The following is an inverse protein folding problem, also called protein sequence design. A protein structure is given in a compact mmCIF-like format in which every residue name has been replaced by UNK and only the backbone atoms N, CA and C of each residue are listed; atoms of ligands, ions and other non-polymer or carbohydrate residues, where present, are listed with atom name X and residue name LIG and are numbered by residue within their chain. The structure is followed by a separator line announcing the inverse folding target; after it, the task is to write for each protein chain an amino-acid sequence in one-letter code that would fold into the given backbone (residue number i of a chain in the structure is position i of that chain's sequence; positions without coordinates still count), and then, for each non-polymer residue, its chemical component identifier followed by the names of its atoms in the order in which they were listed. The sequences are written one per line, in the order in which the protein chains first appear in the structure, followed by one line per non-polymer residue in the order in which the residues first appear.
data_IF_452973530617
#
_entry.id   IF_452973530617
#
_cell.length_a   1.000
_cell.length_b   1.000
_cell.length_c   1.000
_cell.angle_alpha   90.00
_cell.angle_beta   90.00
_cell.angle_gamma   90.00
#
_symmetry.space_group_name_H-M   'P 1'
#
loop_
_entity.id
_entity.type
_entity.pdbx_description
1 polymer ?
#
# COMPACT_ATOMS: atom_id res chain seq x y z
N UNK A 1 95.97 15.92 -89.08
CA UNK A 1 94.15 15.41 -88.96
C UNK A 1 94.13 14.94 -87.42
N UNK A 2 93.27 15.29 -86.41
CA UNK A 2 92.74 15.57 -85.60
C UNK A 2 91.31 16.27 -85.17
N UNK A 3 90.33 16.05 -85.81
CA UNK A 3 88.94 16.61 -85.23
C UNK A 3 88.98 16.10 -84.13
N UNK A 4 88.72 16.81 -82.85
CA UNK A 4 87.30 16.15 -82.00
C UNK A 4 86.39 16.75 -82.44
N UNK A 5 85.36 15.79 -82.03
CA UNK A 5 84.16 16.27 -82.47
C UNK A 5 83.69 16.76 -80.70
N UNK A 6 83.01 17.43 -82.22
CA UNK A 6 81.89 18.86 -80.62
C UNK A 6 81.24 17.57 -79.81
N UNK A 7 81.19 17.73 -78.31
CA UNK A 7 80.33 17.13 -78.06
C UNK A 7 78.34 17.56 -77.41
N UNK A 8 78.17 17.83 -78.45
CA UNK A 8 76.54 18.46 -78.60
C UNK A 8 76.03 17.36 -78.03
N UNK A 9 76.27 16.07 -77.84
CA UNK A 9 75.35 14.85 -77.32
C UNK A 9 75.46 15.37 -75.91
N UNK A 10 76.71 15.65 -75.08
CA UNK A 10 76.60 16.07 -73.62
C UNK A 10 76.34 17.05 -73.04
N UNK A 11 76.53 18.07 -74.64
CA UNK A 11 75.41 19.12 -73.46
C UNK A 11 74.06 19.32 -73.85
N UNK A 12 73.82 18.69 -75.21
CA UNK A 12 71.81 18.01 -75.08
C UNK A 12 71.78 17.12 -74.02
N UNK A 13 71.87 16.68 -73.43
CA UNK A 13 72.17 15.69 -72.60
C UNK A 13 71.71 16.25 -70.80
N UNK A 14 73.07 17.20 -70.60
CA UNK A 14 72.95 18.24 -69.51
C UNK A 14 72.27 18.95 -69.51
N UNK A 15 72.12 19.68 -70.77
CA UNK A 15 70.73 20.93 -70.18
C UNK A 15 69.77 19.97 -70.48
N UNK A 16 69.34 19.48 -70.89
CA UNK A 16 67.62 18.47 -70.99
C UNK A 16 67.63 17.89 -69.61
N UNK A 17 68.76 17.40 -68.95
CA UNK A 17 68.70 16.82 -67.60
C UNK A 17 68.49 18.05 -66.46
N UNK A 18 69.07 18.64 -66.38
CA UNK A 18 69.43 20.10 -65.48
C UNK A 18 67.70 20.60 -65.46
N UNK A 19 67.62 20.63 -67.10
CA UNK A 19 66.09 21.56 -67.24
C UNK A 19 64.75 20.73 -66.56
N UNK A 20 65.15 19.71 -67.03
CA UNK A 20 63.87 18.82 -66.68
C UNK A 20 64.21 18.61 -65.19
N UNK A 21 65.40 18.33 -64.55
CA UNK A 21 64.97 17.97 -63.01
C UNK A 21 65.30 19.02 -62.33
N UNK A 22 65.16 20.63 -62.71
CA UNK A 22 65.11 21.35 -62.08
C UNK A 22 63.36 21.73 -62.16
N UNK A 23 62.89 22.04 -63.18
CA UNK A 23 61.09 22.10 -63.58
C UNK A 23 60.30 20.74 -62.93
N UNK A 24 60.90 20.16 -62.93
CA UNK A 24 60.00 18.85 -62.62
C UNK A 24 60.28 19.35 -60.74
N UNK A 25 61.30 19.30 -60.39
CA UNK A 25 61.62 18.72 -59.14
C UNK A 25 60.72 20.50 -58.43
N UNK A 26 61.03 21.37 -59.06
CA UNK A 26 60.89 22.55 -58.25
C UNK A 26 59.11 22.72 -58.45
N UNK A 27 58.84 22.48 -59.49
CA UNK A 27 57.38 22.58 -59.55
C UNK A 27 56.65 21.44 -58.99
N UNK A 28 56.75 20.30 -58.57
CA UNK A 28 56.45 19.01 -58.15
C UNK A 28 56.51 19.15 -56.42
N UNK A 29 57.70 19.83 -56.23
CA UNK A 29 57.88 20.22 -54.77
C UNK A 29 57.35 21.15 -54.27
N UNK A 30 56.84 22.55 -55.34
CA UNK A 30 56.48 23.75 -54.46
C UNK A 30 54.60 23.33 -55.27
N UNK A 31 54.23 22.90 -55.87
CA UNK A 31 53.28 22.47 -56.16
C UNK A 31 52.28 21.56 -55.08
N UNK A 32 53.00 20.42 -55.25
CA UNK A 32 52.95 18.85 -54.10
C UNK A 32 52.15 19.85 -52.53
N UNK A 33 53.80 20.46 -52.32
CA UNK A 33 54.36 20.94 -51.14
C UNK A 33 52.71 21.35 -50.69
N UNK A 34 52.86 23.02 -51.59
CA UNK A 34 51.80 24.09 -51.10
C UNK A 34 50.41 23.75 -51.01
N UNK A 35 49.70 22.97 -52.31
CA UNK A 35 48.59 22.41 -52.36
C UNK A 35 48.18 21.23 -51.47
N UNK A 36 49.05 20.19 -51.43
CA UNK A 36 48.50 19.17 -50.46
C UNK A 36 48.85 20.04 -49.07
N UNK A 37 49.79 20.65 -48.44
CA UNK A 37 49.84 21.49 -47.26
C UNK A 37 48.75 22.18 -47.20
N UNK A 38 47.88 23.26 -47.93
CA UNK A 38 46.79 24.06 -47.61
C UNK A 38 45.76 23.03 -47.72
N UNK A 39 45.69 22.33 -48.42
CA UNK A 39 44.61 21.48 -49.08
C UNK A 39 44.06 21.10 -48.01
N UNK A 40 45.04 19.73 -47.03
CA UNK A 40 45.16 18.78 -46.03
C UNK A 40 44.79 19.70 -45.20
N UNK A 41 45.33 20.71 -44.75
CA UNK A 41 45.16 21.68 -43.13
C UNK A 41 44.20 22.48 -43.46
N UNK A 42 43.94 23.49 -44.49
CA UNK A 42 42.28 24.06 -44.51
C UNK A 42 40.82 22.62 -44.57
N UNK A 43 41.41 21.68 -45.00
CA UNK A 43 40.30 20.57 -45.12
C UNK A 43 40.12 20.05 -44.03
N UNK A 44 40.99 19.39 -43.20
CA UNK A 44 41.14 18.77 -41.93
C UNK A 44 40.83 19.66 -41.06
N UNK A 45 41.11 20.88 -40.76
CA UNK A 45 41.02 21.37 -39.62
C UNK A 45 39.31 22.39 -39.99
N UNK A 46 39.27 22.50 -40.76
CA UNK A 46 37.87 23.18 -41.16
C UNK A 46 36.47 21.78 -41.22
N UNK A 47 37.03 21.03 -41.50
CA UNK A 47 36.30 19.64 -41.32
C UNK A 47 35.85 18.98 -40.30
N UNK A 48 36.83 18.91 -39.36
CA UNK A 48 36.97 18.35 -38.22
C UNK A 48 36.86 19.32 -37.27
N UNK A 49 37.07 20.49 -37.08
CA UNK A 49 36.45 21.75 -36.06
C UNK A 49 35.44 21.80 -36.28
N UNK A 50 34.38 21.88 -37.86
CA UNK A 50 33.06 22.36 -37.72
C UNK A 50 32.41 21.25 -37.53
N UNK A 51 32.48 19.95 -37.70
CA UNK A 51 32.13 18.32 -37.89
C UNK A 51 32.06 18.15 -36.19
N UNK A 52 33.30 18.45 -35.50
CA UNK A 52 33.38 17.26 -33.77
C UNK A 52 32.54 18.79 -33.19
N UNK A 53 32.84 20.35 -33.41
CA UNK A 53 31.74 21.56 -32.64
C UNK A 53 30.30 20.99 -32.69
N UNK A 54 30.14 21.19 -34.09
CA UNK A 54 28.55 21.09 -34.42
C UNK A 54 27.77 19.72 -33.98
N UNK A 55 28.33 18.37 -33.98
CA UNK A 55 28.01 17.02 -34.42
C UNK A 55 28.14 16.65 -32.39
N UNK A 56 29.26 17.26 -31.63
CA UNK A 56 29.27 16.65 -30.31
C UNK A 56 28.40 17.66 -29.56
N UNK A 57 28.20 19.18 -30.15
CA UNK A 57 27.53 19.89 -29.46
C UNK A 57 26.24 20.05 -29.39
N UNK A 58 25.62 19.77 -30.81
CA UNK A 58 24.16 19.23 -31.08
C UNK A 58 23.92 17.81 -30.02
N UNK A 59 24.81 17.13 -30.52
CA UNK A 59 24.36 15.54 -30.04
C UNK A 59 24.22 15.42 -28.13
N UNK A 60 25.40 16.14 -27.81
CA UNK A 60 25.19 16.27 -26.51
C UNK A 60 24.09 16.80 -26.07
N UNK A 61 24.14 18.31 -26.72
CA UNK A 61 23.01 19.52 -26.13
C UNK A 61 21.49 18.84 -26.18
N UNK A 62 21.19 17.92 -27.30
CA UNK A 62 19.95 17.54 -27.92
C UNK A 62 19.59 16.16 -26.94
N UNK A 63 20.75 15.70 -27.03
CA UNK A 63 20.38 14.13 -26.20
C UNK A 63 20.40 14.42 -24.92
N UNK A 64 20.89 15.37 -24.15
CA UNK A 64 21.44 15.43 -23.05
C UNK A 64 20.06 16.17 -22.13
N UNK A 65 19.35 17.27 -23.18
CA UNK A 65 18.69 17.79 -22.47
C UNK A 65 17.13 16.90 -22.78
N UNK A 66 17.04 16.33 -24.22
CA UNK A 66 15.59 15.50 -24.06
C UNK A 66 15.81 14.49 -23.05
N UNK A 67 16.90 13.71 -22.91
CA UNK A 67 16.85 12.33 -21.86
C UNK A 67 16.38 12.71 -20.52
N UNK A 68 17.85 13.83 -20.52
CA UNK A 68 17.42 14.16 -18.90
C UNK A 68 16.15 15.37 -18.54
N UNK A 69 15.41 15.33 -19.30
CA UNK A 69 13.75 16.17 -19.61
C UNK A 69 13.04 15.32 -19.82
N UNK A 70 12.75 14.15 -20.46
CA UNK A 70 12.23 12.80 -20.97
C UNK A 70 12.59 11.83 -19.70
N UNK A 71 13.62 11.46 -18.94
CA UNK A 71 13.54 10.45 -18.18
C UNK A 71 13.10 11.19 -16.88
N UNK A 72 13.38 12.29 -16.39
CA UNK A 72 13.54 13.12 -14.93
C UNK A 72 11.59 13.30 -15.26
N UNK A 73 11.14 13.89 -16.50
CA UNK A 73 9.90 14.12 -16.33
C UNK A 73 8.94 12.82 -16.01
N UNK A 74 9.13 11.79 -17.44
CA UNK A 74 8.31 10.82 -16.82
C UNK A 74 8.56 9.85 -15.89
N UNK A 75 9.74 9.94 -15.26
CA UNK A 75 10.24 9.19 -13.94
C UNK A 75 9.59 9.73 -12.82
N UNK A 76 9.84 11.37 -12.42
CA UNK A 76 9.46 11.57 -11.16
C UNK A 76 7.49 11.78 -11.42
N UNK A 77 7.47 12.05 -12.74
CA UNK A 77 5.92 11.82 -12.45
C UNK A 77 4.68 10.65 -12.38
N UNK A 78 5.59 9.79 -13.31
CA UNK A 78 5.60 8.59 -13.02
C UNK A 78 5.37 7.78 -11.94
N UNK A 79 6.59 7.72 -11.09
CA UNK A 79 6.79 7.34 -9.45
C UNK A 79 5.97 8.07 -8.36
N UNK A 80 6.29 9.24 -8.85
CA UNK A 80 5.25 10.12 -8.03
C UNK A 80 3.66 9.78 -7.82
N UNK A 81 2.88 9.77 -9.19
CA UNK A 81 1.72 9.74 -9.26
C UNK A 81 1.10 8.08 -8.84
N UNK A 82 2.59 7.13 -8.64
CA UNK A 82 1.64 6.05 -8.64
C UNK A 82 2.47 5.33 -7.36
N UNK A 83 3.28 5.71 -6.65
CA UNK A 83 3.26 6.02 -5.77
C UNK A 83 2.77 6.36 -4.25
N UNK A 84 2.02 7.99 -4.60
CA UNK A 84 1.31 8.29 -3.88
C UNK A 84 0.11 7.64 -4.03
N UNK A 85 -0.62 7.53 -5.40
CA UNK A 85 -2.11 7.14 -5.50
C UNK A 85 -2.15 6.07 -5.08
N UNK A 86 -0.95 4.98 -5.26
CA UNK A 86 -1.02 3.28 -4.99
C UNK A 86 -1.01 3.69 -2.78
N UNK A 87 -0.23 4.30 -2.25
CA UNK A 87 0.30 4.29 -1.22
C UNK A 87 -1.05 4.68 -0.95
N UNK A 88 -1.10 6.14 -0.70
CA UNK A 88 -2.46 6.54 -0.40
C UNK A 88 -4.32 5.13 -0.55
N UNK A 89 -4.03 5.28 -1.47
CA UNK A 89 -5.71 4.72 -1.99
C UNK A 89 -5.41 3.43 -1.11
N UNK A 90 -4.57 2.24 -1.13
CA UNK A 90 -3.95 0.84 -0.19
C UNK A 90 -3.93 1.51 1.24
N UNK A 91 -2.93 1.92 1.63
CA UNK A 91 -3.36 2.91 3.04
C UNK A 91 -4.75 3.12 3.91
N UNK A 92 -5.13 4.27 3.48
CA UNK A 92 -6.38 5.01 3.35
C UNK A 92 -7.74 3.53 3.40
N UNK A 93 -7.99 2.88 2.14
CA UNK A 93 -8.32 1.86 1.59
C UNK A 93 -8.50 0.62 3.26
N UNK A 94 -7.13 0.33 3.14
CA UNK A 94 -6.73 -0.95 4.03
C UNK A 94 -6.76 -0.30 5.65
N UNK A 95 -6.19 0.83 6.24
CA UNK A 95 -6.72 1.11 7.38
C UNK A 95 -8.16 1.55 8.00
N UNK A 96 -8.65 2.16 6.91
CA UNK A 96 -10.63 2.22 7.35
C UNK A 96 -11.01 1.20 7.12
N UNK A 97 -10.69 0.20 6.28
CA UNK A 97 -11.80 -0.73 6.06
C UNK A 97 -11.47 -1.28 7.32
N UNK A 98 -10.31 -1.92 7.92
CA UNK A 98 -9.68 -2.92 9.12
C UNK A 98 -10.19 -2.30 10.34
N UNK A 99 -10.16 -0.71 10.39
CA UNK A 99 -10.71 -0.04 11.77
C UNK A 99 -12.24 0.01 11.87
N UNK A 100 -12.77 0.33 11.16
CA UNK A 100 -14.33 0.22 10.58
C UNK A 100 -14.50 -0.74 11.08
N UNK A 101 -13.99 -2.11 10.25
CA UNK A 101 -14.44 -3.52 10.37
C UNK A 101 -14.54 -3.97 11.36
N UNK A 102 -13.15 -3.77 12.01
CA UNK A 102 -13.05 -4.36 13.55
C UNK A 102 -13.52 -3.51 14.62
N UNK A 103 -13.63 -2.52 14.59
CA UNK A 103 -14.30 -1.33 15.75
C UNK A 103 -15.15 -1.74 15.63
N UNK A 104 -16.59 -1.48 14.48
CA UNK A 104 -18.13 -1.51 14.36
C UNK A 104 -18.31 -3.17 14.98
N UNK A 105 -17.19 -4.38 14.62
CA UNK A 105 -17.93 -5.80 14.71
C UNK A 105 -17.28 -5.98 16.25
N UNK A 106 -16.33 -5.45 16.78
CA UNK A 106 -15.89 -5.74 18.26
C UNK A 106 -16.67 -4.75 19.12
N UNK A 107 -17.06 -3.45 18.50
CA UNK A 107 -18.21 -2.61 19.30
C UNK A 107 -19.50 -3.37 19.81
N UNK A 108 -20.21 -3.57 18.52
CA UNK A 108 -21.49 -4.16 18.30
C UNK A 108 -21.77 -5.51 18.94
N UNK A 109 -20.30 -6.90 19.01
CA UNK A 109 -20.50 -8.10 19.04
C UNK A 109 -20.45 -7.95 20.70
N UNK A 110 -19.39 -7.51 21.54
CA UNK A 110 -19.31 -6.78 22.73
C UNK A 110 -20.21 -6.06 23.70
N UNK A 111 -20.84 -5.39 22.81
CA UNK A 111 -22.21 -4.10 23.67
C UNK A 111 -23.29 -5.10 22.94
N UNK A 112 -23.57 -5.95 22.15
CA UNK A 112 -24.87 -6.61 22.07
C UNK A 112 -24.86 -7.95 22.71
N UNK A 113 -23.62 -8.48 22.72
CA UNK A 113 -23.80 -9.56 23.87
C UNK A 113 -23.50 -10.07 25.30
N UNK A 114 -22.85 -8.35 25.64
CA UNK A 114 -23.09 -8.36 26.73
C UNK A 114 -24.41 -7.85 27.61
N UNK A 115 -25.08 -7.01 26.66
CA UNK A 115 -26.23 -6.26 26.99
C UNK A 115 -27.07 -7.45 26.78
N UNK A 116 -27.38 -8.10 25.77
CA UNK A 116 -28.14 -9.15 25.62
C UNK A 116 -28.05 -9.85 27.11
N UNK A 117 -26.63 -10.00 27.39
CA UNK A 117 -26.62 -11.23 27.84
C UNK A 117 -26.61 -11.10 29.34
N UNK A 118 -25.90 -10.18 29.94
CA UNK A 118 -26.70 -9.38 31.42
C UNK A 118 -28.07 -8.91 31.36
N UNK A 119 -28.77 -8.29 30.51
CA UNK A 119 -29.97 -7.85 30.85
C UNK A 119 -31.11 -9.25 31.05
N UNK A 120 -30.52 -9.78 29.85
CA UNK A 120 -31.86 -11.44 30.07
C UNK A 120 -31.42 -12.11 31.16
N UNK A 121 -30.29 -12.48 31.50
CA UNK A 121 -30.14 -13.40 32.22
C UNK A 121 -30.47 -12.53 34.07
N UNK A 122 -29.88 -10.94 34.23
CA UNK A 122 -30.22 -10.53 35.52
C UNK A 122 -32.09 -10.83 35.58
N UNK A 123 -32.41 -10.39 34.32
CA UNK A 123 -34.22 -10.04 34.24
C UNK A 123 -34.41 -11.11 34.58
N UNK A 124 -34.35 -12.20 33.15
CA UNK A 124 -35.11 -13.90 33.60
C UNK A 124 -35.02 -14.13 34.73
N UNK A 125 -33.41 -14.48 35.33
CA UNK A 125 -33.16 -15.11 37.14
C UNK A 125 -34.18 -14.59 37.98
N UNK A 126 -33.97 -12.89 38.04
CA UNK A 126 -34.36 -12.26 39.16
C UNK A 126 -36.14 -11.97 38.78
N UNK A 127 -36.47 -12.34 37.95
CA UNK A 127 -38.50 -12.40 37.75
C UNK A 127 -38.84 -13.45 37.79
N UNK A 128 -37.96 -14.96 37.74
CA UNK A 128 -38.30 -16.15 37.60
C UNK A 128 -38.10 -16.05 39.04
N UNK A 129 -37.19 -16.26 39.59
CA UNK A 129 -36.91 -16.72 41.03
C UNK A 129 -37.74 -15.68 42.08
N UNK A 130 -38.14 -14.54 41.61
CA UNK A 130 -38.65 -14.09 42.71
C UNK A 130 -40.01 -13.98 42.37
N UNK A 131 -40.84 -14.50 41.43
CA UNK A 131 -42.05 -14.95 40.95
C UNK A 131 -42.51 -15.98 41.51
N UNK A 132 -41.71 -17.10 41.14
CA UNK A 132 -41.44 -18.82 41.56
C UNK A 132 -41.50 -18.50 43.26
N UNK A 133 -40.66 -17.99 43.41
CA UNK A 133 -40.15 -18.04 45.24
C UNK A 133 -41.67 -17.31 46.07
N UNK A 134 -42.17 -16.43 45.23
CA UNK A 134 -43.13 -15.43 46.33
C UNK A 134 -44.17 -16.30 46.01
N UNK A 135 -44.78 -16.84 44.91
CA UNK A 135 -46.01 -17.33 44.30
C UNK A 135 -45.89 -18.88 44.79
N UNK A 136 -44.49 -19.42 45.34
CA UNK A 136 -44.69 -21.08 45.84
C UNK A 136 -44.86 -20.60 46.93
N UNK A 137 -43.72 -19.49 47.79
CA UNK A 137 -43.90 -19.49 48.93
C UNK A 137 -45.11 -19.32 50.07
N UNK A 138 -46.12 -17.92 48.88
CA UNK A 138 -47.31 -17.64 49.62
C UNK A 138 -48.31 -18.54 49.30
N UNK A 139 -48.33 -18.93 48.22
CA UNK A 139 -49.36 -20.16 48.02
C UNK A 139 -48.98 -21.29 49.09
N UNK A 140 -48.32 -22.00 48.75
CA UNK A 140 -47.95 -23.06 50.31
C UNK A 140 -48.41 -22.68 51.50
N UNK A 141 -47.34 -21.69 51.74
CA UNK A 141 -47.37 -21.25 53.21
C UNK A 141 -49.18 -20.80 53.54
N UNK A 142 -50.16 -20.11 52.10
CA UNK A 142 -51.44 -19.65 53.11
C UNK A 142 -52.19 -21.36 52.93
N UNK A 143 -51.95 -22.12 51.96
CA UNK A 143 -52.75 -23.39 51.51
C UNK A 143 -52.47 -24.49 52.58
N UNK A 144 -51.30 -24.51 53.15
CA UNK A 144 -50.97 -25.10 54.58
C UNK A 144 -51.37 -24.73 55.53
N UNK A 145 -51.00 -23.24 55.84
CA UNK A 145 -51.59 -22.72 57.03
C UNK A 145 -53.19 -22.83 57.44
N UNK A 146 -53.62 -22.36 56.17
CA UNK A 146 -54.84 -22.38 56.65
C UNK A 146 -55.79 -23.31 56.67
N UNK A 147 -55.20 -24.84 55.97
CA UNK A 147 -56.09 -26.13 55.96
C UNK A 147 -55.24 -26.73 57.25
N UNK A 148 -54.27 -26.60 57.48
CA UNK A 148 -53.72 -27.05 58.91
C UNK A 148 -54.67 -26.24 59.87
N UNK A 149 -54.22 -25.34 59.89
CA UNK A 149 -55.40 -24.51 60.98
C UNK A 149 -57.05 -24.68 61.16
N UNK A 150 -57.40 -24.47 60.02
CA UNK A 150 -58.70 -24.43 59.98
C UNK A 150 -59.26 -26.45 59.96
N UNK A 151 -58.46 -27.20 59.71
CA UNK A 151 -58.56 -28.60 59.61
C UNK A 151 -58.71 -28.81 61.32
N UNK A 152 -57.18 -28.49 62.10
CA UNK A 152 -56.81 -28.90 63.15
C UNK A 152 -57.98 -28.27 64.39
N UNK A 153 -58.09 -26.88 63.87
CA UNK A 153 -58.83 -26.24 64.65
C UNK A 153 -60.61 -26.65 64.96
N UNK A 154 -61.12 -26.50 63.79
CA UNK A 154 -62.42 -27.11 64.23
C UNK A 154 -62.28 -28.94 64.40
N UNK A 155 -61.39 -30.01 63.76
CA UNK A 155 -61.28 -31.02 64.72
C UNK A 155 -61.31 -30.98 66.17
N UNK A 156 -60.15 -30.35 66.74
CA UNK A 156 -60.45 -30.21 68.16
C UNK A 156 -61.33 -29.22 68.74
N UNK A 157 -61.71 -28.47 67.90
CA UNK A 157 -62.58 -27.94 68.52
C UNK A 157 -63.92 -28.55 68.91
N UNK A 158 -64.27 -29.07 67.50
CA UNK A 158 -65.66 -30.12 67.79
C UNK A 158 -65.77 -31.69 68.41
N UNK A 159 -64.09 -32.01 68.22
CA UNK A 159 -64.03 -33.44 69.03
C UNK A 159 -63.86 -33.26 70.85
N UNK A 160 -63.78 -32.00 71.10
CA UNK A 160 -63.50 -31.37 72.33
C UNK A 160 -64.95 -31.12 73.12
N UNK A 161 -65.73 -30.20 72.23
CA UNK A 161 -66.73 -29.58 72.61
C UNK A 161 -67.92 -30.66 72.56
N UNK A 162 -67.76 -31.69 72.06
CA UNK A 162 -69.21 -32.95 71.37
C UNK A 162 -68.33 -33.66 72.80
N UNK A 163 -66.89 -33.96 73.09
CA UNK A 163 -66.73 -35.29 74.00
C UNK A 163 -66.81 -34.18 75.33
N UNK A 164 -66.63 -33.01 75.76
CA UNK A 164 -67.43 -32.27 76.78
C UNK A 164 -69.07 -32.37 77.14
N UNK A 165 -69.65 -32.18 75.60
CA UNK A 165 -70.71 -32.43 75.81
C UNK A 165 -71.68 -33.31 76.39
N UNK A 166 -70.78 -34.67 75.76
CA UNK A 166 -70.88 -35.74 75.87
C UNK A 166 -70.78 -36.52 77.44
N UNK A 167 -69.99 -35.85 77.67
CA UNK A 167 -69.79 -35.93 79.64
C UNK A 167 -70.14 -35.03 80.48
N UNK A 168 -70.57 -34.06 80.26
CA UNK A 168 -71.32 -32.80 81.05
C UNK A 168 -72.67 -33.21 80.88
N UNK A 169 -73.31 -33.25 79.62
CA UNK A 169 -74.74 -33.37 79.76
C UNK A 169 -75.54 -34.67 79.81
N UNK A 170 -74.96 -35.65 79.76
CA UNK A 170 -75.76 -37.03 80.55
C UNK A 170 -76.44 -36.82 82.08
N UNK A 171 -75.11 -36.16 82.79
CA UNK A 171 -75.25 -36.13 84.27
C UNK A 171 -76.90 -34.99 84.77
N UNK A 172 -77.18 -34.27 83.87
CA UNK A 172 -78.60 -33.02 83.85
C UNK A 172 -79.91 -33.89 83.56
N UNK A 173 -79.69 -34.68 82.71
CA UNK A 173 -81.01 -35.71 82.87
C UNK A 173 -81.04 -36.86 83.30
N UNK A 174 -80.57 -37.61 84.30
CA UNK A 174 -80.82 -38.60 85.27
C UNK A 174 -80.98 -37.98 86.60
N UNK A 175 -82.10 -37.55 86.51
CA UNK A 175 -83.16 -37.81 87.86
C UNK A 175 -84.63 -37.24 87.32
#
# INVERSE_FOLDING_TARGET
MLHRPFPIHSFIHSFIHSFIHSFIHSFIHSFIHSFIHSFIHSFIHSFIHSFIHSFIHSFIHSFIHSFIHSFIHSFIHSFIHSFIHSFIHSFIHSFIHSFIHSFIHSFIHSFIHSFIHSFIHSFIHSFIHSFIHSFIHSFIHSFIHSFIHSFIHSFIHSFIHSFIHSILFPHFFTQ
#
